data_IF_916744583255
#
_entry.id   IF_916744583255
#
_cell.length_a   1.000
_cell.length_b   1.000
_cell.length_c   1.000
_cell.angle_alpha   90.00
_cell.angle_beta   90.00
_cell.angle_gamma   90.00
#
_symmetry.space_group_name_H-M   'P 1'
#
loop_
_entity.id
_entity.type
_entity.pdbx_description
1 polymer ?
#
# COMPACT_ATOMS: atom_id res chain seq x y z
N UNK A 1 -3.65 25.01 2.40
CA UNK A 1 -3.61 23.63 3.04
C UNK A 1 -3.35 22.56 4.39
N UNK A 2 -4.27 22.35 4.83
CA UNK A 2 -3.89 21.62 6.18
C UNK A 2 -3.27 20.43 6.02
N UNK A 3 -2.27 20.45 6.90
CA UNK A 3 -1.38 19.39 6.67
C UNK A 3 -2.31 18.49 7.76
N UNK A 4 -3.11 17.85 7.58
CA UNK A 4 -3.18 16.71 8.95
C UNK A 4 -2.19 15.78 9.41
N UNK A 5 -1.89 16.19 10.60
CA UNK A 5 -1.04 15.07 11.57
C UNK A 5 -1.71 13.80 11.42
N UNK A 6 -1.70 12.92 11.19
CA UNK A 6 -2.34 11.48 11.63
C UNK A 6 -1.01 10.66 12.25
N UNK A 7 -1.26 10.08 13.30
CA UNK A 7 -0.39 9.42 14.13
C UNK A 7 -1.26 7.85 14.09
N UNK A 8 -0.01 7.12 13.43
CA UNK A 8 -0.50 5.44 13.83
C UNK A 8 0.13 5.06 14.69
N UNK A 9 -0.21 4.63 16.05
CA UNK A 9 0.51 3.55 17.13
C UNK A 9 0.92 2.52 16.09
N UNK A 10 2.19 2.13 16.27
CA UNK A 10 2.95 0.64 16.31
C UNK A 10 3.48 0.16 17.48
N UNK A 11 3.90 -1.14 17.28
CA UNK A 11 4.27 -1.67 18.34
C UNK A 11 6.15 -1.55 18.01
N UNK A 12 6.90 -1.28 19.29
CA UNK A 12 8.04 -0.60 18.92
C UNK A 12 9.18 -1.46 17.77
N UNK A 13 8.74 -3.10 17.90
CA UNK A 13 9.94 -3.74 17.18
C UNK A 13 9.18 -3.14 15.27
N UNK A 14 7.89 -3.24 15.20
CA UNK A 14 7.64 -2.50 14.45
C UNK A 14 8.09 -1.17 13.80
N UNK A 15 8.25 -0.08 14.45
CA UNK A 15 8.83 1.14 14.46
C UNK A 15 10.29 1.07 14.24
N UNK A 16 11.41 -0.13 14.53
CA UNK A 16 12.25 -0.03 14.37
C UNK A 16 12.54 -0.53 12.74
N UNK A 17 12.25 -1.37 12.39
CA UNK A 17 11.91 -2.53 11.36
C UNK A 17 11.51 -1.24 10.09
N UNK A 18 10.54 -0.38 10.11
CA UNK A 18 10.51 0.82 9.32
C UNK A 18 11.43 1.57 9.36
N UNK A 19 12.26 1.51 10.56
CA UNK A 19 13.58 2.93 10.22
C UNK A 19 14.58 2.14 9.66
N UNK A 20 14.62 1.23 9.68
CA UNK A 20 15.72 0.32 8.13
C UNK A 20 15.50 0.34 7.44
N UNK A 21 13.97 0.43 6.99
CA UNK A 21 13.28 1.10 5.49
C UNK A 21 13.85 2.52 5.31
N UNK A 22 13.52 3.20 6.93
CA UNK A 22 14.26 4.77 6.19
C UNK A 22 15.33 5.28 5.26
N UNK A 23 15.56 5.62 4.88
CA UNK A 23 16.83 6.19 4.02
C UNK A 23 17.90 7.03 4.92
N UNK A 24 18.91 7.98 4.27
CA UNK A 24 19.32 8.61 5.44
C UNK A 24 18.82 10.04 4.69
N UNK A 25 18.22 10.53 5.42
CA UNK A 25 17.76 11.90 5.01
C UNK A 25 16.27 11.89 4.93
N UNK A 26 15.15 10.63 4.51
CA UNK A 26 14.24 10.23 4.32
C UNK A 26 12.94 11.00 5.40
N UNK A 27 11.85 11.33 4.97
CA UNK A 27 10.68 11.52 6.04
C UNK A 27 10.40 10.39 5.96
N UNK A 28 9.33 10.27 7.40
CA UNK A 28 8.36 9.39 7.48
C UNK A 28 7.66 9.43 6.35
N UNK A 29 6.81 10.65 5.58
CA UNK A 29 5.96 10.77 4.89
C UNK A 29 6.24 10.09 3.83
N UNK A 30 7.35 9.70 3.21
CA UNK A 30 8.35 9.38 2.02
C UNK A 30 8.50 7.64 2.18
N UNK A 31 8.71 7.38 3.38
CA UNK A 31 8.31 5.78 3.86
C UNK A 31 7.18 5.41 4.00
N UNK A 32 6.34 5.98 4.19
CA UNK A 32 4.41 5.90 4.25
C UNK A 32 3.70 6.16 2.26
N UNK A 33 4.44 6.74 1.55
CA UNK A 33 4.15 6.55 0.40
C UNK A 33 4.74 5.34 -0.67
N UNK A 34 6.16 5.11 -0.09
CA UNK A 34 6.35 4.23 -0.97
C UNK A 34 5.70 2.51 -0.36
N UNK A 35 5.30 2.40 1.02
CA UNK A 35 4.53 1.48 1.33
C UNK A 35 3.34 1.30 0.69
N UNK A 36 2.63 2.35 0.35
CA UNK A 36 1.17 2.64 -0.05
C UNK A 36 1.36 1.76 -1.73
N UNK A 37 2.44 2.97 -2.53
CA UNK A 37 2.84 2.39 -3.72
C UNK A 37 3.03 0.56 -3.78
N UNK A 38 3.74 -0.01 -2.76
CA UNK A 38 3.16 -1.49 -2.89
C UNK A 38 2.79 -2.27 -2.58
N UNK A 39 1.97 -1.32 -1.76
CA UNK A 39 0.69 -2.25 -1.29
C UNK A 39 -0.14 -1.99 -2.76
N UNK A 40 -0.44 -1.40 -3.33
CA UNK A 40 -1.42 -0.81 -4.80
C UNK A 40 -0.49 -2.19 -5.71
N UNK A 41 0.62 -2.27 -5.83
CA UNK A 41 1.27 -3.10 -6.93
C UNK A 41 0.93 -4.51 -6.62
N UNK A 42 1.09 -4.63 -5.08
CA UNK A 42 0.56 -6.00 -4.87
C UNK A 42 -0.72 -6.38 -5.21
N UNK A 43 -1.67 -5.78 -4.82
CA UNK A 43 -2.96 -5.96 -4.85
C UNK A 43 -3.73 -6.05 -6.45
N UNK A 44 -2.83 -5.31 -7.15
CA UNK A 44 -2.86 -5.22 -9.00
C UNK A 44 -3.07 -6.77 -9.26
N UNK A 45 -1.34 -7.29 -8.78
CA UNK A 45 -0.94 -8.39 -9.47
C UNK A 45 -1.83 -9.71 -9.05
N UNK A 46 -2.52 -9.52 -7.39
CA UNK A 46 -3.37 -10.22 -6.74
C UNK A 46 -4.99 -10.45 -7.34
N UNK A 47 -4.96 -9.03 -7.98
CA UNK A 47 -6.41 -9.14 -8.88
C UNK A 47 -6.00 -9.60 -10.17
N UNK A 48 -4.88 -9.38 -10.67
CA UNK A 48 -4.67 -10.00 -12.00
C UNK A 48 -4.40 -11.87 -12.37
N UNK A 49 -3.91 -12.33 -11.23
CA UNK A 49 -3.85 -13.86 -10.97
C UNK A 49 -5.33 -14.30 -10.23
N UNK A 50 -6.00 -13.82 -9.72
CA UNK A 50 -7.88 -14.28 -9.88
C UNK A 50 -8.20 -14.07 -11.21
N UNK A 51 -7.92 -13.20 -12.17
CA UNK A 51 -8.33 -12.90 -13.24
C UNK A 51 -8.54 -14.30 -14.29
N UNK A 52 -7.46 -14.35 -14.16
CA UNK A 52 -6.63 -15.34 -15.58
C UNK A 52 -7.33 -16.57 -14.97
N UNK A 53 -7.93 -17.13 -13.84
CA UNK A 53 -8.79 -18.50 -12.80
C UNK A 53 -10.27 -18.19 -13.53
N UNK A 54 -10.96 -16.42 -13.68
CA UNK A 54 -12.41 -16.45 -13.43
C UNK A 54 -12.70 -16.14 -14.88
N UNK A 55 -13.79 -16.77 -15.40
CA UNK A 55 -14.24 -16.34 -16.76
C UNK A 55 -15.41 -14.92 -16.94
N UNK A 56 -14.71 -13.77 -17.09
CA UNK A 56 -15.51 -12.66 -17.05
C UNK A 56 -16.52 -12.41 -17.96
N UNK A 57 -17.48 -11.69 -16.75
CA UNK A 57 -19.08 -11.49 -17.34
C UNK A 57 -18.65 -9.64 -17.39
N UNK A 58 -19.18 -9.16 -18.49
CA UNK A 58 -18.85 -7.59 -18.36
C UNK A 58 -19.39 -7.08 -17.07
N UNK A 59 -19.20 -5.92 -16.65
CA UNK A 59 -20.12 -5.48 -15.72
C UNK A 59 -21.14 -4.87 -16.11
N UNK A 60 -21.28 -4.11 -17.71
CA UNK A 60 -22.40 -3.75 -18.34
C UNK A 60 -23.40 -4.97 -18.81
N UNK A 61 -23.05 -6.12 -18.75
CA UNK A 61 -24.21 -7.38 -18.88
C UNK A 61 -24.18 -7.63 -17.57
N UNK A 62 -24.39 -7.43 -16.69
CA UNK A 62 -25.03 -7.89 -15.23
C UNK A 62 -26.38 -6.93 -15.35
N UNK A 63 -27.12 -6.89 -15.51
CA UNK A 63 -28.48 -6.40 -14.75
C UNK A 63 -28.98 -6.56 -13.74
#
# INVERSE_FOLDING_TARGET
MSRAEKRIPVREETFDRLGEFKGAGDTWDEVMQELIGARQEQNRRELLERTDDEEYVPLDEIE
#
